data_IF_813062223359
#
_entry.id   IF_813062223359
#
_cell.length_a   1.000
_cell.length_b   1.000
_cell.length_c   1.000
_cell.angle_alpha   90.00
_cell.angle_beta   90.00
_cell.angle_gamma   90.00
#
_symmetry.space_group_name_H-M   'P 1'
#
loop_
_entity.id
_entity.type
_entity.pdbx_description
1 polymer ?
#
# COMPACT_ATOMS: atom_id res chain seq x y z
N UNK A 1 -1.24 26.25 21.30
CA UNK A 1 -0.68 25.07 21.18
C UNK A 1 0.61 25.43 20.23
N UNK A 2 1.53 24.82 20.52
CA UNK A 2 2.83 25.01 19.48
C UNK A 2 2.82 24.44 18.33
N UNK A 3 2.72 24.87 17.22
CA UNK A 3 2.64 24.03 16.07
C UNK A 3 3.77 23.08 15.90
N UNK A 4 4.09 22.05 16.40
CA UNK A 4 5.14 21.16 16.42
C UNK A 4 5.06 20.59 14.80
N UNK A 5 5.70 20.80 14.00
CA UNK A 5 6.35 20.26 12.90
C UNK A 5 5.96 18.74 12.82
N UNK A 6 5.79 17.95 11.76
CA UNK A 6 5.23 16.39 12.17
C UNK A 6 6.95 15.71 11.71
N UNK A 7 7.81 15.76 12.79
CA UNK A 7 8.95 15.17 13.47
C UNK A 7 8.39 13.26 12.17
N UNK A 8 9.22 13.23 11.69
CA UNK A 8 9.45 11.55 11.29
C UNK A 8 9.68 10.60 12.42
N UNK A 9 8.88 9.69 12.79
CA UNK A 9 8.99 9.24 13.81
C UNK A 9 10.43 8.30 13.61
N UNK A 10 11.14 8.25 15.18
CA UNK A 10 12.11 7.58 15.07
C UNK A 10 12.05 6.06 15.36
N UNK A 11 11.86 5.46 14.12
CA UNK A 11 11.14 4.12 13.70
C UNK A 11 12.41 3.42 12.82
N UNK A 12 12.40 2.21 13.46
CA UNK A 12 13.69 1.06 13.21
C UNK A 12 13.00 1.04 11.64
N UNK A 13 11.95 0.94 11.22
CA UNK A 13 11.33 0.26 10.05
C UNK A 13 11.03 1.38 9.25
N UNK A 14 10.48 1.26 7.70
CA UNK A 14 9.80 2.57 7.12
C UNK A 14 8.99 1.39 6.22
N UNK A 15 8.07 1.49 5.73
CA UNK A 15 7.10 1.07 4.09
C UNK A 15 8.00 0.43 3.35
N UNK A 16 9.03 1.24 3.07
CA UNK A 16 9.73 1.43 1.71
C UNK A 16 11.10 0.20 2.00
N UNK A 17 11.02 -0.28 3.44
CA UNK A 17 11.89 -1.87 3.64
C UNK A 17 11.55 -3.05 3.35
N UNK A 18 10.35 -3.34 3.50
CA UNK A 18 9.16 -4.26 3.98
C UNK A 18 9.84 -5.61 2.41
N UNK A 19 9.45 -4.70 1.52
CA UNK A 19 9.46 -5.15 -0.18
C UNK A 19 11.12 -5.46 -0.45
N UNK A 20 11.60 -4.72 0.29
CA UNK A 20 13.25 -4.49 0.16
C UNK A 20 13.94 -5.42 0.55
N UNK A 21 13.36 -5.93 1.83
CA UNK A 21 13.99 -6.78 3.02
C UNK A 21 13.42 -8.41 2.40
N UNK A 22 11.54 -8.47 1.71
CA UNK A 22 11.32 -9.64 0.97
C UNK A 22 12.78 -10.15 -0.20
N UNK A 23 12.74 -8.98 -0.85
CA UNK A 23 13.95 -9.33 -2.00
C UNK A 23 15.33 -9.98 -1.26
N UNK A 24 15.84 -9.31 -0.37
CA UNK A 24 16.69 -9.56 0.74
C UNK A 24 16.79 -10.73 1.23
N UNK A 25 15.57 -11.83 1.67
CA UNK A 25 15.55 -12.66 2.41
C UNK A 25 15.99 -13.68 1.37
N UNK A 26 15.32 -13.70 -0.10
CA UNK A 26 15.31 -14.69 -1.13
C UNK A 26 16.73 -14.79 -1.90
N UNK A 27 17.44 -13.69 -1.27
CA UNK A 27 19.09 -13.92 -1.49
C UNK A 27 19.44 -14.31 -0.16
N UNK A 28 18.98 -14.65 0.53
CA UNK A 28 19.84 -15.44 2.18
C UNK A 28 20.51 -14.32 2.80
N UNK A 29 20.08 -13.42 3.07
CA UNK A 29 20.03 -11.95 3.45
C UNK A 29 19.06 -11.58 4.53
N UNK A 30 19.88 -10.99 5.78
CA UNK A 30 18.05 -10.36 6.87
C UNK A 30 18.15 -9.05 6.62
N UNK A 31 16.95 -8.13 6.25
CA UNK A 31 16.45 -7.11 5.38
C UNK A 31 16.23 -6.14 7.10
N UNK A 32 15.73 -4.98 6.85
CA UNK A 32 15.43 -4.26 8.22
C UNK A 32 14.13 -4.68 8.83
N UNK A 33 12.93 -5.27 7.73
CA UNK A 33 12.12 -6.13 8.06
C UNK A 33 12.59 -7.68 8.24
N UNK A 34 12.80 -8.60 9.24
CA UNK A 34 13.51 -9.98 9.67
C UNK A 34 12.64 -11.46 9.40
N UNK A 35 12.78 -10.67 8.12
CA UNK A 35 12.65 -12.13 6.72
C UNK A 35 13.34 -13.25 7.03
N UNK A 36 13.08 -14.37 7.81
CA UNK A 36 13.89 -15.77 7.60
C UNK A 36 14.05 -16.19 5.80
N UNK A 37 15.42 -16.68 5.47
CA UNK A 37 16.29 -16.76 4.66
C UNK A 37 14.45 -17.62 3.90
N UNK A 38 13.94 -17.58 2.96
CA UNK A 38 12.63 -18.55 2.26
C UNK A 38 13.21 -18.37 0.87
N UNK A 39 11.97 -19.53 -0.12
CA UNK A 39 12.19 -19.54 -1.33
C UNK A 39 11.21 -18.56 -2.14
N UNK A 40 10.19 -18.03 -1.13
CA UNK A 40 9.04 -17.04 -1.39
C UNK A 40 8.82 -16.38 -0.50
N UNK A 41 8.00 -15.02 -1.13
CA UNK A 41 7.40 -14.63 -0.01
C UNK A 41 6.41 -13.56 -0.52
N UNK A 42 5.31 -13.77 0.22
CA UNK A 42 3.75 -13.17 -0.14
C UNK A 42 3.30 -11.87 0.84
N UNK A 43 3.52 -10.60 0.28
CA UNK A 43 3.25 -9.42 1.17
C UNK A 43 2.14 -9.04 0.60
N UNK A 44 1.42 -8.98 1.48
CA UNK A 44 -0.10 -8.83 1.85
C UNK A 44 0.03 -7.13 2.14
N UNK A 45 -0.81 -6.34 1.26
CA UNK A 45 -1.15 -5.06 1.33
C UNK A 45 -2.58 -4.89 1.53
N UNK A 46 -3.34 -3.92 3.17
CA UNK A 46 -4.67 -4.28 3.53
C UNK A 46 -4.52 -2.49 3.77
N UNK A 47 -5.10 -2.12 2.23
CA UNK A 47 -5.30 -0.34 2.14
C UNK A 47 -5.92 0.09 3.53
N UNK A 48 -5.50 1.17 4.23
CA UNK A 48 -6.28 1.91 5.17
C UNK A 48 -6.12 1.49 6.14
N UNK A 49 -5.68 0.29 6.77
CA UNK A 49 -5.76 -0.11 8.01
C UNK A 49 -4.64 0.19 8.94
N UNK A 50 -5.21 1.37 9.77
CA UNK A 50 -4.21 1.49 10.29
C UNK A 50 -3.99 0.68 11.89
N UNK A 51 -2.59 0.23 12.52
CA UNK A 51 -2.71 -0.16 13.75
C UNK A 51 -3.51 -0.01 14.71
N UNK A 52 -3.97 1.27 14.96
CA UNK A 52 -4.43 1.67 15.96
C UNK A 52 -6.44 1.56 15.54
N UNK A 53 -6.20 1.67 14.07
CA UNK A 53 -7.80 1.01 13.72
C UNK A 53 -7.85 -0.52 13.97
N UNK A 54 -6.80 -1.11 14.10
CA UNK A 54 -7.30 -2.53 13.98
C UNK A 54 -6.93 -2.83 15.52
N UNK A 55 -6.01 -2.29 16.54
CA UNK A 55 -6.23 -2.28 17.67
C UNK A 55 -7.88 -2.11 18.58
N UNK A 56 -8.28 -0.82 18.03
CA UNK A 56 -9.28 -0.39 18.38
C UNK A 56 -10.61 -1.21 18.05
N UNK A 57 -10.60 -2.22 17.33
CA UNK A 57 -11.36 -2.91 16.46
C UNK A 57 -10.90 -4.51 16.57
N UNK A 58 -10.23 -4.73 18.00
CA UNK A 58 -9.35 -6.16 17.44
C UNK A 58 -10.52 -7.31 17.40
N UNK A 59 -11.42 -7.33 17.92
CA UNK A 59 -12.75 -7.75 18.34
C UNK A 59 -13.28 -8.69 17.11
N UNK A 60 -13.48 -7.93 16.02
CA UNK A 60 -13.77 -8.05 14.54
C UNK A 60 -12.27 -8.61 13.82
N UNK A 61 -11.15 -9.01 14.59
CA UNK A 61 -10.32 -8.76 13.51
C UNK A 61 -9.74 -10.14 14.09
N UNK A 62 -9.61 -10.83 14.56
CA UNK A 62 -8.92 -12.19 15.89
C UNK A 62 -7.92 -12.61 15.14
N UNK A 63 -7.76 -13.12 13.68
CA UNK A 63 -6.17 -13.85 13.14
C UNK A 63 -5.28 -12.31 13.09
N UNK A 64 -5.79 -11.13 12.79
CA UNK A 64 -4.96 -10.07 12.28
C UNK A 64 -4.09 -9.61 13.60
N UNK A 65 -5.11 -9.72 14.88
CA UNK A 65 -4.67 -9.31 16.05
C UNK A 65 -3.68 -10.34 16.97
N UNK A 66 -3.88 -11.55 16.82
CA UNK A 66 -3.23 -12.25 17.02
C UNK A 66 -1.20 -12.44 16.01
N UNK A 67 -1.54 -12.26 14.87
CA UNK A 67 -0.56 -11.97 13.80
C UNK A 67 0.47 -10.73 14.39
N UNK A 68 -0.04 -9.77 15.09
CA UNK A 68 0.51 -8.62 15.69
C UNK A 68 0.84 -8.90 16.46
N UNK A 69 0.17 -9.67 17.32
CA UNK A 69 1.02 -9.75 18.74
C UNK A 69 2.30 -10.90 18.75
N UNK A 70 1.95 -11.99 17.77
CA UNK A 70 3.41 -12.76 17.55
C UNK A 70 4.46 -12.06 16.79
N UNK A 71 4.25 -10.65 16.33
CA UNK A 71 5.17 -10.43 14.79
C UNK A 71 6.15 -9.17 15.99
N UNK A 72 7.47 -9.17 15.37
CA UNK A 72 8.44 -8.60 15.44
C UNK A 72 8.19 -7.43 15.66
N UNK A 73 7.49 -7.10 14.78
CA UNK A 73 6.85 -5.51 14.37
C UNK A 73 5.81 -5.21 14.58
N UNK A 74 5.41 -4.49 15.11
CA UNK A 74 3.78 -4.80 15.67
C UNK A 74 3.03 -3.27 15.01
N UNK A 75 3.61 -2.22 14.60
CA UNK A 75 3.86 -1.17 13.99
C UNK A 75 5.24 -0.60 12.65
N UNK A 76 4.20 -0.22 11.58
CA UNK A 76 5.78 0.43 10.54
C UNK A 76 4.31 2.03 10.52
N UNK A 77 4.91 3.46 10.61
CA UNK A 77 4.55 3.58 10.22
C UNK A 77 4.73 4.69 9.20
N UNK A 78 3.43 5.38 8.78
CA UNK A 78 3.37 5.41 7.45
C UNK A 78 4.09 6.46 6.61
N UNK A 79 4.65 6.52 5.59
CA UNK A 79 5.75 7.75 5.25
C UNK A 79 4.87 9.27 5.18
N UNK A 80 5.18 10.35 4.68
CA UNK A 80 4.29 12.00 4.28
C UNK A 80 4.60 11.63 2.95
N UNK A 81 3.09 12.30 1.97
CA UNK A 81 2.32 12.02 2.80
C UNK A 81 1.82 10.65 2.98
N UNK A 82 0.86 10.35 3.52
CA UNK A 82 0.33 9.49 3.95
C UNK A 82 -1.00 8.80 3.03
N UNK A 83 -0.74 8.81 1.91
CA UNK A 83 -1.23 8.55 0.68
C UNK A 83 -1.22 7.25 0.05
N UNK A 84 -2.40 6.50 -0.62
CA UNK A 84 -1.87 5.47 -1.16
C UNK A 84 -0.62 5.22 -2.24
N UNK A 85 -1.11 6.86 -3.21
CA UNK A 85 -0.10 6.55 -4.37
C UNK A 85 1.37 6.81 -3.69
N UNK A 86 1.82 7.45 -2.91
CA UNK A 86 3.07 7.65 -2.10
C UNK A 86 3.40 6.63 -1.40
N UNK A 87 2.39 6.18 -0.68
CA UNK A 87 2.83 4.84 0.07
C UNK A 87 3.39 3.58 -0.69
N UNK A 88 2.21 3.13 -1.27
CA UNK A 88 2.90 1.78 -2.40
C UNK A 88 3.75 2.32 -3.29
N UNK A 89 3.67 3.39 -3.65
CA UNK A 89 5.60 3.53 -4.94
C UNK A 89 6.50 3.32 -3.75
N UNK A 90 6.56 3.89 -2.90
CA UNK A 90 7.16 4.06 -1.41
C UNK A 90 7.87 2.04 -0.99
N UNK A 91 7.07 1.56 -0.73
CA UNK A 91 6.69 -0.02 -0.98
C UNK A 91 7.39 -0.83 -1.74
N UNK A 92 7.11 -0.25 -2.69
CA UNK A 92 7.43 -1.30 -4.12
C UNK A 92 9.32 -0.53 -5.13
N UNK A 93 9.51 0.62 -4.75
CA UNK A 93 10.96 1.37 -5.14
C UNK A 93 11.78 1.33 -4.22
N UNK A 94 11.57 1.09 -2.82
CA UNK A 94 12.27 1.38 -1.55
C UNK A 94 12.45 2.67 -1.12
N UNK A 95 12.11 3.42 -1.77
CA UNK A 95 12.72 4.46 -1.47
C UNK A 95 11.36 5.75 -0.79
N UNK A 96 11.66 6.65 -0.51
CA UNK A 96 10.79 7.94 0.02
C UNK A 96 9.89 8.52 -0.74
N UNK A 97 9.02 9.05 -0.66
CA UNK A 97 8.37 9.81 -1.58
C UNK A 97 8.84 10.84 -2.11
N UNK A 98 9.72 11.70 -1.85
CA UNK A 98 10.56 12.60 -2.35
C UNK A 98 11.52 12.42 -3.02
N UNK A 99 11.92 10.59 -3.28
CA UNK A 99 12.82 10.40 -4.30
C UNK A 99 11.84 10.02 -5.96
N UNK A 100 10.75 8.85 -4.85
CA UNK A 100 10.16 8.42 -6.36
C UNK A 100 9.11 8.92 -6.85
N UNK A 101 8.99 10.02 -6.78
CA UNK A 101 8.13 11.88 -7.43
C UNK A 101 6.79 11.74 -7.06
N UNK A 102 6.39 10.19 -6.82
CA UNK A 102 4.91 10.66 -6.50
C UNK A 102 4.13 10.70 -5.63
N UNK A 103 3.85 12.08 -5.05
CA UNK A 103 3.69 12.70 -3.49
C UNK A 103 2.75 13.26 -3.31
N UNK A 104 1.72 12.33 -3.44
CA UNK A 104 -0.09 12.48 -3.27
C UNK A 104 -1.00 12.11 -4.29
N UNK A 105 -2.27 12.11 -4.01
CA UNK A 105 -3.16 11.14 -5.17
C UNK A 105 -3.35 12.49 -5.97
N UNK A 106 -3.72 13.62 -5.99
CA UNK A 106 -4.02 14.95 -6.99
C UNK A 106 -3.09 15.91 -7.06
N UNK A 107 -2.91 15.95 -8.62
CA UNK A 107 -1.27 16.71 -8.99
C UNK A 107 -1.90 17.59 -10.08
N UNK A 108 -1.15 19.10 -10.47
CA UNK A 108 -1.25 19.28 -11.38
C UNK A 108 0.04 19.20 -12.81
N UNK A 109 -0.19 18.46 -13.55
CA UNK A 109 0.28 18.21 -14.62
C UNK A 109 1.40 19.04 -15.24
N UNK A 110 3.27 18.69 -15.68
CA UNK A 110 3.52 19.78 -16.20
C UNK A 110 2.61 19.89 -17.58
N UNK A 111 2.66 21.59 -17.97
CA UNK A 111 1.83 22.05 -19.34
C UNK A 111 0.22 21.89 -18.90
N UNK A 112 0.06 21.75 -17.85
CA UNK A 112 -1.28 21.29 -17.72
C UNK A 112 -1.87 22.74 -16.51
N UNK A 113 -3.49 23.24 -17.20
CA UNK A 113 -3.91 23.64 -16.18
C UNK A 113 -4.78 23.14 -14.79
N UNK A 114 -5.33 22.03 -15.31
CA UNK A 114 -6.61 21.41 -14.34
C UNK A 114 -5.23 20.32 -13.07
N UNK A 115 -5.95 20.00 -12.45
CA UNK A 115 -5.46 18.97 -11.62
C UNK A 115 -5.84 17.50 -12.05
N UNK A 116 -5.25 16.30 -11.86
CA UNK A 116 -5.47 15.22 -12.21
C UNK A 116 -5.48 14.21 -11.21
N UNK A 117 -6.07 13.10 -10.74
CA UNK A 117 -6.02 12.45 -9.71
C UNK A 117 -5.52 11.11 -10.20
N UNK A 118 -4.32 10.56 -9.75
CA UNK A 118 -2.60 10.12 -10.06
C UNK A 118 -3.67 7.94 -9.66
N UNK A 119 -4.69 7.96 -9.30
CA UNK A 119 -5.26 6.90 -9.02
C UNK A 119 -5.95 6.35 -10.68
N UNK A 120 -7.06 6.79 -11.02
CA UNK A 120 -7.85 7.52 -12.03
C UNK A 120 -7.80 8.46 -13.66
N UNK A 121 -7.21 9.66 -12.88
CA UNK A 121 -7.28 10.64 -13.98
C UNK A 121 -6.05 11.12 -14.84
N UNK A 122 -5.50 9.87 -15.11
CA UNK A 122 -4.35 10.01 -16.08
C UNK A 122 -4.41 10.39 -17.08
N UNK A 123 -3.81 10.95 -18.38
CA UNK A 123 -4.14 12.02 -19.56
C UNK A 123 -3.29 10.62 -20.11
N UNK A 124 -3.35 10.50 -21.92
CA UNK A 124 -2.60 10.01 -22.88
C UNK A 124 -1.40 10.15 -22.84
N UNK A 125 -0.62 11.55 -22.40
CA UNK A 125 0.72 12.12 -22.50
C UNK A 125 1.59 12.12 -21.24
N UNK A 126 0.45 11.39 -19.83
CA UNK A 126 1.14 11.53 -18.51
C UNK A 126 1.49 9.96 -18.46
N UNK A 127 2.94 9.96 -19.21
CA UNK A 127 3.70 8.49 -19.35
C UNK A 127 4.25 8.44 -17.93
N UNK A 128 3.77 7.13 -17.18
CA UNK A 128 3.77 6.70 -15.93
C UNK A 128 5.08 6.28 -15.46
N UNK A 129 5.98 6.03 -16.26
CA UNK A 129 7.53 5.28 -16.49
C UNK A 129 8.36 6.76 -16.06
N UNK A 130 7.79 8.18 -16.88
CA UNK A 130 8.46 9.22 -16.25
C UNK A 130 7.69 10.13 -15.15
N UNK A 131 6.91 9.86 -14.90
CA UNK A 131 6.73 9.94 -13.59
C UNK A 131 7.07 9.46 -12.42
N UNK A 132 7.16 7.71 -12.25
CA UNK A 132 7.63 7.43 -11.43
C UNK A 132 9.47 6.67 -11.98
N UNK A 133 10.35 7.19 -11.88
CA UNK A 133 11.70 6.99 -12.88
C UNK A 133 12.44 6.17 -12.20
N UNK A 134 12.43 5.83 -10.79
CA UNK A 134 12.99 4.50 -10.06
C UNK A 134 12.18 3.36 -10.30
N UNK A 135 13.58 2.23 -10.71
CA UNK A 135 12.89 0.91 -11.13
C UNK A 135 12.36 0.25 -9.73
N UNK A 136 11.43 -0.59 -10.18
CA UNK A 136 10.92 -1.16 -9.17
C UNK A 136 11.68 -2.10 -8.64
N UNK A 137 11.45 -3.10 -7.58
CA UNK A 137 11.87 -4.08 -6.94
C UNK A 137 11.25 -5.10 -7.38
N UNK A 138 10.36 -5.47 -8.07
CA UNK A 138 10.24 -6.28 -8.92
C UNK A 138 10.64 -6.66 -10.41
N UNK A 139 11.28 -5.61 -11.10
CA UNK A 139 11.93 -5.07 -12.07
C UNK A 139 13.44 -5.69 -11.77
N UNK A 140 13.93 -5.38 -11.03
CA UNK A 140 15.23 -5.54 -9.76
C UNK A 140 15.17 -7.41 -9.71
N UNK A 141 14.16 -8.21 -9.72
CA UNK A 141 13.76 -9.42 -9.43
C UNK A 141 13.97 -9.95 -10.84
N UNK A 142 13.27 -9.63 -11.68
CA UNK A 142 13.22 -9.69 -13.26
C UNK A 142 14.18 -10.32 -13.70
N UNK A 143 15.14 -9.09 -13.50
CA UNK A 143 16.64 -9.21 -13.53
C UNK A 143 17.81 -9.95 -13.34
N UNK A 144 17.21 -10.47 -12.20
CA UNK A 144 17.74 -11.66 -11.11
C UNK A 144 16.70 -13.34 -11.50
N UNK A 145 16.09 -12.87 -12.89
CA UNK A 145 15.50 -14.40 -13.35
C UNK A 145 14.80 -14.59 -12.11
N UNK A 146 13.86 -13.93 -10.99
CA UNK A 146 13.11 -14.46 -9.85
C UNK A 146 11.85 -13.67 -10.50
N UNK A 147 10.32 -14.29 -10.30
CA UNK A 147 9.50 -14.04 -11.00
C UNK A 147 8.31 -13.60 -10.37
N UNK A 148 7.38 -12.00 -10.33
CA UNK A 148 7.06 -11.32 -9.12
C UNK A 148 5.03 -11.27 -9.89
N UNK A 149 4.39 -11.53 -8.76
CA UNK A 149 3.22 -11.47 -9.21
C UNK A 149 2.52 -10.28 -8.51
N UNK A 150 1.63 -9.83 -8.76
CA UNK A 150 0.66 -8.38 -7.90
C UNK A 150 -0.62 -9.10 -8.38
N UNK A 151 -1.80 -9.58 -7.42
CA UNK A 151 -2.57 -9.58 -7.31
C UNK A 151 -3.84 -8.14 -7.23
N UNK A 152 -4.66 -8.10 -7.52
CA UNK A 152 -5.50 -7.03 -6.90
C UNK A 152 -6.88 -7.07 -7.93
N UNK A 153 -7.51 -6.07 -7.60
CA UNK A 153 -9.02 -5.74 -7.90
C UNK A 153 -8.76 -5.78 -9.91
N UNK A 154 -9.36 -6.62 -10.34
CA UNK A 154 -9.45 -6.28 -12.38
C UNK A 154 -9.73 -5.15 -12.30
N UNK A 155 -9.77 -3.86 -12.29
CA UNK A 155 -10.50 -2.72 -12.48
C UNK A 155 -9.15 -2.25 -12.91
N UNK A 156 -8.04 -2.76 -11.91
CA UNK A 156 -6.51 -2.02 -12.07
C UNK A 156 -5.53 -2.63 -12.56
N UNK A 157 -5.62 -3.47 -13.36
CA UNK A 157 -4.87 -4.16 -14.18
C UNK A 157 -4.83 -3.43 -15.53
N UNK A 158 -3.61 -3.17 -15.91
CA UNK A 158 -2.73 -2.15 -16.87
C UNK A 158 -3.23 -0.70 -16.59
N UNK A 159 -3.96 -0.24 -15.54
CA UNK A 159 -4.14 1.02 -14.72
C UNK A 159 -2.77 1.86 -14.56
N UNK A 160 -2.51 3.22 -15.40
CA UNK A 160 -1.29 3.98 -15.62
C UNK A 160 -0.61 4.49 -13.86
N UNK A 161 -1.57 3.67 -13.13
CA UNK A 161 -1.05 3.80 -11.39
C UNK A 161 -0.16 2.58 -11.39
N UNK A 162 -1.14 1.41 -11.74
CA UNK A 162 -0.75 -0.02 -11.82
C UNK A 162 0.97 0.04 -12.52
N UNK A 163 1.09 0.72 -13.53
CA UNK A 163 2.16 1.09 -14.88
C UNK A 163 2.71 1.67 -13.39
N UNK A 164 2.88 2.74 -12.72
CA UNK A 164 3.86 3.68 -12.11
C UNK A 164 4.62 2.53 -11.24
N UNK A 165 3.97 1.84 -10.60
CA UNK A 165 4.40 1.25 -9.18
C UNK A 165 5.18 -0.59 -9.14
N UNK A 166 3.80 -1.08 -10.35
CA UNK A 166 4.13 -2.34 -10.02
C UNK A 166 4.94 -3.06 -11.69
N UNK A 167 5.40 -2.18 -11.98
CA UNK A 167 6.12 -2.67 -13.23
C UNK A 167 7.44 -3.71 -12.99
N UNK A 168 7.55 -4.84 -13.89
CA UNK A 168 8.30 -6.08 -13.50
C UNK A 168 8.02 -7.28 -12.51
N UNK A 169 6.52 -6.48 -12.26
CA UNK A 169 5.37 -7.74 -11.93
C UNK A 169 4.09 -8.16 -12.94
N UNK A 170 3.28 -9.49 -13.13
CA UNK A 170 2.96 -10.22 -13.93
C UNK A 170 1.40 -9.64 -13.31
N UNK A 171 0.75 -8.19 -13.47
CA UNK A 171 -0.55 -8.40 -12.86
C UNK A 171 -1.56 -9.82 -13.00
N UNK A 172 -2.80 -9.72 -12.07
CA UNK A 172 -3.47 -10.80 -11.77
C UNK A 172 -4.82 -10.08 -11.63
N UNK A 173 -5.61 -9.62 -12.20
CA UNK A 173 -7.24 -9.29 -11.72
C UNK A 173 -7.57 -10.62 -11.07
N UNK A 174 -7.98 -10.29 -10.20
CA UNK A 174 -8.90 -11.30 -9.37
C UNK A 174 -9.94 -10.32 -7.51
N UNK A 175 -11.52 -9.82 -8.44
CA UNK A 175 -12.22 -9.02 -7.86
C UNK A 175 -12.58 -9.84 -6.06
N UNK A 176 -12.83 -11.38 -6.21
CA UNK A 176 -12.89 -11.46 -4.56
C UNK A 176 -11.95 -11.69 -4.50
N UNK A 177 -11.97 -11.18 -3.07
CA UNK A 177 -10.37 -11.05 -1.91
C UNK A 177 -10.24 -12.65 -1.23
N UNK A 178 -10.88 -13.33 -1.10
CA UNK A 178 -11.14 -14.36 -0.55
C UNK A 178 -10.02 -15.40 -1.71
N UNK A 179 -9.95 -15.20 -2.91
CA UNK A 179 -9.89 -16.29 -3.81
C UNK A 179 -8.40 -15.80 -4.13
N UNK A 180 -8.35 -14.60 -4.18
CA UNK A 180 -7.11 -13.17 -4.69
C UNK A 180 -5.98 -13.87 -3.44
N UNK A 181 -6.48 -13.75 -2.05
CA UNK A 181 -5.22 -13.95 -1.29
C UNK A 181 -5.08 -15.80 -1.60
N UNK A 182 -5.82 -16.70 -1.62
CA UNK A 182 -5.59 -18.11 -2.04
C UNK A 182 -4.52 -18.76 -3.38
N UNK A 183 -5.20 -17.66 -4.34
CA UNK A 183 -3.82 -18.10 -5.59
C UNK A 183 -3.22 -17.69 -5.36
N UNK A 184 -2.83 -16.82 -4.92
CA UNK A 184 -1.13 -15.81 -4.29
C UNK A 184 0.05 -16.88 -3.52
N UNK A 185 -1.14 -16.98 -2.46
CA UNK A 185 -0.33 -18.11 -1.61
C UNK A 185 -0.06 -19.02 -2.32
N UNK A 186 -0.98 -20.17 -3.00
CA UNK A 186 -1.17 -21.45 -4.08
C UNK A 186 0.07 -21.27 -5.14
N UNK A 187 0.49 -20.14 -5.31
CA UNK A 187 1.80 -19.64 -6.42
C UNK A 187 3.27 -19.85 -5.94
N UNK A 188 3.21 -18.86 -4.74
CA UNK A 188 4.23 -18.60 -3.81
C UNK A 188 4.85 -20.63 -2.95
N UNK A 189 3.67 -20.93 -3.00
CA UNK A 189 3.95 -22.57 -3.09
C UNK A 189 4.53 -23.20 -3.73
N UNK A 190 4.32 -22.96 -5.18
CA UNK A 190 4.27 -23.99 -6.43
C UNK A 190 5.87 -23.77 -6.93
N UNK A 191 6.21 -22.34 -6.66
CA UNK A 191 7.38 -21.97 -7.28
C UNK A 191 8.24 -21.16 -6.53
N UNK A 192 9.65 -20.15 -7.07
CA UNK A 192 10.37 -19.36 -6.63
C UNK A 192 9.64 -17.84 -6.92
N UNK A 193 9.01 -17.20 -6.23
CA UNK A 193 8.51 -16.03 -6.35
C UNK A 193 8.47 -14.90 -5.47
N UNK A 194 8.09 -13.74 -5.92
CA UNK A 194 7.28 -12.54 -4.90
C UNK A 194 5.73 -12.44 -5.19
N UNK A 195 4.95 -12.51 -4.54
CA UNK A 195 3.99 -12.07 -4.70
C UNK A 195 3.27 -10.96 -3.95
N UNK A 196 2.89 -9.60 -5.22
CA UNK A 196 2.39 -8.88 -3.85
C UNK A 196 0.85 -9.27 -3.75
N UNK A 197 0.00 -8.85 -2.75
CA UNK A 197 -1.76 -9.14 -2.86
C UNK A 197 -2.59 -7.67 -2.56
N UNK A 198 -3.12 -6.82 -3.06
CA UNK A 198 -3.95 -5.58 -2.69
C UNK A 198 -4.90 -5.89 -1.89
N UNK A 199 -5.43 -5.51 -0.87
CA UNK A 199 -6.92 -5.55 -0.33
C UNK A 199 -7.48 -4.32 -0.31
N UNK A 200 -8.24 -3.80 -0.99
CA UNK A 200 -8.84 -2.28 -1.09
C UNK A 200 -9.68 -2.50 -0.34
N UNK A 201 -10.48 -3.34 0.26
CA UNK A 201 -11.99 -3.63 1.10
C UNK A 201 -11.87 -2.57 1.99
N UNK A 202 -11.01 -2.31 3.00
CA UNK A 202 -11.33 -1.43 4.67
C UNK A 202 -11.14 -0.03 4.17
N UNK A 203 -10.36 -0.21 3.21
CA UNK A 203 -10.11 1.48 2.71
C UNK A 203 -11.43 1.95 2.32
N UNK A 204 -11.76 0.83 1.44
CA UNK A 204 -13.34 1.64 0.38
C UNK A 204 -14.11 1.69 1.19
N UNK A 205 -14.44 0.86 2.24
CA UNK A 205 -15.14 1.20 3.01
C UNK A 205 -15.33 2.26 3.99
N UNK A 206 -13.86 2.82 4.38
CA UNK A 206 -13.59 3.79 5.51
C UNK A 206 -14.24 5.09 5.03
N UNK A 207 -13.53 4.86 3.39
CA UNK A 207 -13.87 6.20 2.45
C UNK A 207 -15.06 6.25 2.62
N UNK A 208 -16.35 5.50 2.27
CA UNK A 208 -17.70 5.28 2.05
C UNK A 208 -18.76 5.89 3.64
N UNK A 209 -18.02 5.32 4.08
CA UNK A 209 -19.27 4.95 5.85
C UNK A 209 -18.41 5.48 6.86
N UNK A 210 -17.06 6.04 6.80
CA UNK A 210 -16.04 6.29 8.10
C UNK A 210 -15.68 5.04 8.86
N UNK A 211 -14.54 5.28 9.40
CA UNK A 211 -13.48 3.81 9.91
C UNK A 211 -14.72 3.13 11.31
N UNK A 212 -15.24 4.07 11.86
CA UNK A 212 -16.11 3.61 12.94
C UNK A 212 -17.58 2.79 12.63
N UNK A 213 -17.77 2.54 11.36
CA UNK A 213 -19.22 2.46 10.61
C UNK A 213 -18.78 1.09 10.93
N UNK A 214 -20.42 0.14 11.01
CA UNK A 214 -20.72 -1.50 10.84
C UNK A 214 -20.00 -1.95 9.82
N UNK A 215 -20.27 -1.03 8.25
CA UNK A 215 -19.53 -1.61 7.16
C UNK A 215 -18.04 -1.59 7.01
N UNK A 216 -17.53 -1.23 7.82
CA UNK A 216 -15.97 -1.16 7.97
C UNK A 216 -15.62 -1.92 8.62
N UNK A 217 -16.37 -2.16 10.03
CA UNK A 217 -15.77 -3.64 10.66
C UNK A 217 -16.18 -4.76 9.82
N UNK A 218 -17.43 -5.20 9.53
CA UNK A 218 -17.87 -5.92 8.29
C UNK A 218 -16.81 -6.63 7.33
N UNK A 219 -16.19 -5.36 6.55
CA UNK A 219 -15.14 -5.29 5.70
C UNK A 219 -14.02 -5.58 6.37
N UNK A 220 -14.02 -5.53 7.40
CA UNK A 220 -12.32 -6.30 8.78
C UNK A 220 -12.57 -7.53 8.63
N UNK A 221 -13.84 -8.01 9.11
CA UNK A 221 -13.71 -9.34 9.21
C UNK A 221 -13.90 -10.03 7.90
N UNK A 222 -14.20 -9.45 6.98
CA UNK A 222 -13.61 -10.32 5.37
C UNK A 222 -12.36 -10.67 5.31
N UNK A 223 -11.78 -9.71 5.20
CA UNK A 223 -10.03 -9.27 5.50
C UNK A 223 -9.70 -10.53 6.34
N UNK A 224 -9.74 -10.64 7.87
CA UNK A 224 -9.42 -11.28 8.64
C UNK A 224 -9.76 -12.67 8.09
N UNK A 225 -11.12 -13.14 7.72
CA UNK A 225 -11.56 -14.77 7.55
C UNK A 225 -10.56 -14.89 6.11
N UNK A 226 -10.53 -13.93 4.89
CA UNK A 226 -9.63 -14.50 3.49
C UNK A 226 -7.92 -14.31 4.72
N UNK A 227 -7.42 -14.16 5.30
CA UNK A 227 -6.25 -14.28 6.13
C UNK A 227 -6.18 -15.32 6.48
N UNK A 228 -6.98 -15.82 7.56
CA UNK A 228 -7.07 -16.89 8.33
C UNK A 228 -6.66 -18.05 7.12
N UNK A 229 -7.88 -17.82 6.01
CA UNK A 229 -7.82 -19.10 5.13
C UNK A 229 -6.67 -18.82 4.38
N UNK A 230 -5.65 -17.71 4.21
CA UNK A 230 -4.17 -18.15 3.58
C UNK A 230 -3.21 -18.21 4.20
N UNK A 231 -3.35 -18.24 5.65
CA UNK A 231 -2.55 -18.83 6.75
C UNK A 231 -2.65 -20.10 6.69
N UNK A 232 -3.58 -20.24 6.60
CA UNK A 232 -3.95 -22.01 6.83
C UNK A 232 -3.25 -22.83 6.01
N UNK A 233 -2.84 -22.41 4.88
CA UNK A 233 -2.50 -23.13 3.42
C UNK A 233 -0.64 -22.49 2.79
N UNK A 234 -0.14 -22.28 4.49
CA UNK A 234 1.36 -21.66 4.58
C UNK A 234 1.99 -22.38 4.39
N UNK A 235 3.23 -22.48 3.47
CA UNK A 235 4.18 -23.46 3.91
C UNK A 235 6.00 -22.45 4.53
N UNK A 236 6.37 -23.49 5.17
CA UNK A 236 7.28 -23.05 5.95
C UNK A 236 8.36 -22.27 5.27
N UNK A 237 8.35 -22.91 3.66
CA UNK A 237 9.49 -22.25 2.60
C UNK A 237 8.40 -21.03 2.14
N UNK A 238 8.07 -20.30 2.93
CA UNK A 238 7.00 -19.27 2.06
C UNK A 238 6.94 -18.10 3.60
N UNK A 239 7.78 -16.93 3.10
CA UNK A 239 8.08 -15.90 3.94
C UNK A 239 6.24 -14.84 3.66
N UNK A 240 5.66 -14.91 5.04
CA UNK A 240 4.07 -14.12 4.69
C UNK A 240 4.83 -12.34 5.40
N UNK A 241 4.31 -11.27 4.80
CA UNK A 241 4.18 -10.37 5.36
C UNK A 241 2.70 -9.77 5.23
N UNK A 242 2.02 -9.22 6.27
CA UNK A 242 0.46 -8.25 6.19
C UNK A 242 1.04 -7.12 6.48
N UNK A 243 0.84 -5.83 6.21
CA UNK A 243 0.87 -4.56 6.10
C UNK A 243 -0.29 -4.24 5.82
N UNK A 244 -0.10 -2.46 5.82
CA UNK A 244 -0.94 -1.57 5.14
C UNK A 244 0.20 0.02 5.05
N UNK A 245 -0.40 0.91 4.31
CA UNK A 245 0.10 1.76 3.66
C UNK A 245 -0.21 3.06 4.60
N UNK A 246 -1.66 2.98 4.97
CA UNK A 246 -1.78 4.23 5.87
C UNK A 246 -2.98 3.56 6.81
N UNK A 247 -3.45 4.85 7.73
CA UNK A 247 -4.68 4.38 8.41
C UNK A 247 -5.89 5.58 7.93
N UNK A 248 -7.06 5.08 8.69
CA UNK A 248 -7.96 5.90 8.56
C UNK A 248 -8.10 6.82 10.14
N UNK A 249 -8.95 8.14 9.50
CA UNK A 249 -9.41 9.04 10.78
C UNK A 249 -10.94 9.42 10.13
N UNK A 250 -11.90 9.57 10.66
CA UNK A 250 -13.05 10.11 10.36
C UNK A 250 -12.88 11.53 10.36
N UNK A 251 -13.01 12.53 9.64
CA UNK A 251 -13.27 13.59 9.11
C UNK A 251 -14.27 14.35 10.10
N UNK A 252 -13.95 15.45 11.01
CA UNK A 252 -14.95 15.83 12.09
C UNK A 252 -15.18 17.40 11.50
N UNK A 253 -14.39 18.01 11.28
CA UNK A 253 -14.35 19.59 10.96
C UNK A 253 -13.81 19.73 8.92
N UNK A 254 -14.44 21.12 8.42
CA UNK A 254 -14.07 21.06 7.19
C UNK A 254 -13.37 22.57 7.15
N UNK A 255 -12.78 22.89 6.28
CA UNK A 255 -12.35 24.34 6.02
C UNK A 255 -12.10 24.06 4.86
N UNK A 256 -13.31 25.30 4.66
CA UNK A 256 -13.19 25.76 3.30
C UNK A 256 -12.24 26.93 2.92
N UNK A 257 -10.93 26.55 2.20
CA UNK A 257 -10.23 27.52 1.61
C UNK A 257 -10.56 28.42 0.52
N UNK A 258 -11.28 28.44 -0.35
CA UNK A 258 -12.22 29.44 -1.14
C UNK A 258 -12.47 30.31 -0.72
N UNK A 259 -13.19 30.33 0.93
CA UNK A 259 -13.27 31.27 2.23
C UNK A 259 -12.03 32.56 2.12
N UNK A 260 -11.00 32.26 2.29
CA UNK A 260 -10.16 33.04 2.48
C UNK A 260 -9.51 34.53 1.28
N UNK A 261 -9.70 35.19 1.60
CA UNK A 261 -9.30 36.67 1.33
C UNK A 261 -8.50 36.74 -0.03
N UNK A 262 -8.43 36.77 -1.10
CA UNK A 262 -7.87 36.83 -2.13
C UNK A 262 -7.20 35.58 -2.80
N UNK A 263 -8.12 34.22 -2.34
CA UNK A 263 -7.77 33.02 -2.75
C UNK A 263 -7.95 32.77 -4.32
N UNK A 264 -8.79 33.25 -4.68
CA UNK A 264 -8.90 32.91 -5.97
C UNK A 264 -7.78 33.41 -7.10
N UNK A 265 -7.41 34.80 -6.62
CA UNK A 265 -6.48 35.64 -7.46
C UNK A 265 -4.92 35.22 -6.91
N UNK A 266 -4.48 34.19 -5.72
CA UNK A 266 -3.43 34.32 -5.64
C UNK A 266 -2.88 32.40 -5.88
N UNK A 267 -4.57 31.87 -6.15
CA UNK A 267 -4.10 30.14 -6.19
C UNK A 267 -4.94 29.25 -7.69
N UNK A 268 -3.61 29.24 -8.43
CA UNK A 268 -4.05 28.69 -9.65
C UNK A 268 -4.43 27.48 -9.87
N UNK A 269 -3.81 26.51 -8.93
CA UNK A 269 -5.04 25.35 -8.82
C UNK A 269 -4.70 24.47 -6.87
N UNK A 270 -5.98 23.65 -6.58
CA UNK A 270 -5.44 22.74 -5.77
C UNK A 270 -5.46 21.77 -5.78
N UNK A 271 -4.13 20.94 -5.26
CA UNK A 271 -4.03 19.16 -5.13
C UNK A 271 -3.65 18.89 -3.85
N UNK A 272 -2.64 17.82 -4.49
CA UNK A 272 -2.75 16.99 -2.88
C UNK A 272 -4.13 16.07 -2.75
N UNK A 273 -3.28 15.49 -1.34
CA UNK A 273 -4.62 14.74 -0.49
C UNK A 273 -5.27 16.03 0.23
N UNK A 274 -7.12 16.05 0.44
CA UNK A 274 -7.50 17.15 1.36
C UNK A 274 -7.17 16.47 2.68
N UNK A 275 -7.53 17.29 3.39
CA UNK A 275 -7.09 16.25 4.88
C UNK A 275 -8.24 16.98 5.78
#
# INVERSE_FOLDING_TARGET
>A
MATMLPTIPDAPVSLADVLRSAVESLCGRVGAVPFTPARSTVVVLIDGLGARNLADRAGHARTLTHLVADSPIAEIPSGFPSTTVAQLTSLTTGVVPAEHGLVGYSVRPPGHTRVRNLISGWLPDMVPEQWQPIPTLFETLRDRGIPSFAYGPSAYAGSAFSRAFLRGAEYRGVDDLGRRMAEGMQLARRQQCVVYIYASEVDGAGHHHGWQSTQWSEALERVDAATAAMMAQRSEHVNVCITADHGMVDVESRVDIGSFPGFAELVAAVGGEPR
#
